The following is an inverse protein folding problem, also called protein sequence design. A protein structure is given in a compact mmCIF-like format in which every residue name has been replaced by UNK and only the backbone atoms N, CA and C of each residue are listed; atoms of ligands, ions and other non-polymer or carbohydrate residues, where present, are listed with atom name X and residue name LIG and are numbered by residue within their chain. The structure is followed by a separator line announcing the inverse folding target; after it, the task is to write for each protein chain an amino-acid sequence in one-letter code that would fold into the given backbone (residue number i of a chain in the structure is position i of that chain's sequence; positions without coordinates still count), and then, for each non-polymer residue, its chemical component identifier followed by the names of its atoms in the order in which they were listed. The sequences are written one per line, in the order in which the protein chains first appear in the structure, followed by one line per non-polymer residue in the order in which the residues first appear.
data_IF_819650862947
#
_entry.id   IF_819650862947
#
_cell.length_a   1.000
_cell.length_b   1.000
_cell.length_c   1.000
_cell.angle_alpha   90.00
_cell.angle_beta   90.00
_cell.angle_gamma   90.00
#
_symmetry.space_group_name_H-M   'P 1'
#
loop_
_entity.id
_entity.type
_entity.pdbx_description
1 polymer ?
#
# COMPACT_ATOMS: atom_id res chain seq x y z
N UNK A 1 -7.91 -69.00 -25.01
CA UNK A 1 -7.68 -68.39 -23.90
C UNK A 1 -7.55 -66.95 -24.41
N UNK A 2 -8.60 -66.10 -24.40
CA UNK A 2 -8.54 -64.79 -24.49
C UNK A 2 -8.09 -63.64 -23.58
N UNK A 3 -7.27 -63.10 -23.44
CA UNK A 3 -6.33 -62.19 -22.50
C UNK A 3 -6.92 -60.77 -22.42
N UNK A 4 -7.58 -60.27 -21.70
CA UNK A 4 -8.40 -59.35 -21.31
C UNK A 4 -7.11 -58.15 -20.85
N UNK A 5 -7.50 -57.67 -21.70
CA UNK A 5 -6.75 -55.91 -21.59
C UNK A 5 -7.47 -55.19 -20.66
N UNK A 6 -6.98 -54.67 -19.14
CA UNK A 6 -7.91 -54.10 -17.99
C UNK A 6 -6.49 -52.96 -18.74
N UNK A 7 -7.37 -51.66 -18.92
CA UNK A 7 -7.17 -50.42 -19.19
C UNK A 7 -7.10 -49.39 -17.69
N UNK A 8 -5.77 -49.12 -16.94
CA UNK A 8 -5.94 -48.52 -16.23
C UNK A 8 -6.63 -46.82 -16.01
N UNK A 9 -7.12 -46.40 -16.05
CA UNK A 9 -8.01 -45.25 -16.03
C UNK A 9 -7.62 -44.49 -14.93
N UNK A 10 -6.18 -43.70 -15.18
CA UNK A 10 -6.03 -42.58 -14.07
C UNK A 10 -6.63 -41.73 -14.12
N UNK A 11 -7.58 -41.19 -12.60
CA UNK A 11 -8.15 -40.44 -12.24
C UNK A 11 -7.56 -39.63 -12.05
N UNK A 12 -6.36 -38.20 -12.80
CA UNK A 12 -5.88 -37.22 -11.64
C UNK A 12 -6.99 -36.50 -11.38
N UNK A 13 -7.27 -36.34 -9.99
CA UNK A 13 -7.69 -35.72 -9.11
C UNK A 13 -6.89 -34.44 -8.95
N UNK A 14 -7.30 -33.32 -9.60
CA UNK A 14 -6.89 -31.95 -9.74
C UNK A 14 -6.90 -31.60 -7.75
N UNK A 15 -6.10 -31.21 -7.26
CA UNK A 15 -6.05 -30.95 -6.07
C UNK A 15 -7.05 -29.38 -6.20
N UNK A 16 -7.75 -29.01 -4.86
CA UNK A 16 -8.45 -27.71 -4.77
C UNK A 16 -7.43 -26.32 -5.08
N UNK A 17 -7.82 -26.00 -5.97
CA UNK A 17 -6.96 -24.39 -6.20
C UNK A 17 -7.07 -23.81 -4.71
N UNK A 18 -5.89 -23.48 -4.47
CA UNK A 18 -5.61 -22.92 -3.05
C UNK A 18 -6.38 -21.01 -3.34
N UNK A 19 -7.09 -20.67 -1.88
CA UNK A 19 -7.99 -19.61 -2.34
C UNK A 19 -7.07 -18.01 -2.08
N UNK A 20 -7.12 -17.15 -2.85
CA UNK A 20 -6.47 -16.34 -3.31
C UNK A 20 -7.18 -14.62 -2.13
N UNK A 21 -5.84 -13.77 -2.31
CA UNK A 21 -6.72 -12.53 -1.47
C UNK A 21 -7.69 -11.89 -2.53
N UNK A 22 -9.05 -11.66 -2.21
CA UNK A 22 -9.95 -11.01 -2.77
C UNK A 22 -10.20 -9.27 -2.47
N UNK A 23 -10.45 -9.80 -0.85
CA UNK A 23 -10.39 -7.76 -0.41
C UNK A 23 -9.66 -7.90 0.91
N UNK A 24 -9.74 -6.77 1.33
CA UNK A 24 -9.15 -6.65 2.75
C UNK A 24 -9.16 -5.63 2.87
N UNK A 25 -10.05 -5.26 5.11
CA UNK A 25 -10.47 -4.26 6.00
C UNK A 25 -9.65 -4.06 7.32
N UNK A 26 -9.56 -2.87 7.21
CA UNK A 26 -9.22 -2.55 8.92
C UNK A 26 -10.63 -3.14 9.53
N UNK A 27 -10.22 -3.76 11.25
CA UNK A 27 -11.42 -4.16 12.03
C UNK A 27 -10.80 -3.95 13.05
N UNK A 28 -11.73 -4.14 14.28
CA UNK A 28 -11.85 -3.84 15.22
C UNK A 28 -11.47 -2.14 15.53
N UNK A 29 -12.04 -0.99 15.17
CA UNK A 29 -11.78 0.28 16.20
C UNK A 29 -10.96 0.53 16.85
N UNK A 30 -10.79 0.88 17.49
CA UNK A 30 -9.49 1.57 18.42
C UNK A 30 -8.97 3.08 18.76
N UNK A 31 -9.15 3.47 20.25
CA UNK A 31 -8.97 4.69 21.06
C UNK A 31 -7.48 4.39 21.13
N UNK A 32 -7.06 3.26 21.29
CA UNK A 32 -5.48 3.14 21.95
C UNK A 32 -4.17 3.73 21.80
N UNK A 33 -4.06 3.79 20.68
CA UNK A 33 -3.27 5.04 20.40
C UNK A 33 -3.43 6.55 20.08
N UNK A 34 -4.42 6.76 20.00
CA UNK A 34 -5.21 8.26 20.35
C UNK A 34 -4.18 8.94 19.43
N UNK A 35 -3.59 8.88 18.35
CA UNK A 35 -2.88 9.86 17.39
C UNK A 35 -4.17 10.78 16.57
N UNK A 36 -5.17 10.36 16.05
CA UNK A 36 -6.36 11.03 15.59
C UNK A 36 -5.93 11.97 14.14
N UNK A 37 -4.82 11.34 13.60
CA UNK A 37 -4.58 11.73 12.36
C UNK A 37 -5.76 11.82 11.27
N UNK A 38 -6.55 10.64 11.74
CA UNK A 38 -7.22 10.19 10.49
C UNK A 38 -8.57 10.47 11.48
N UNK A 39 -9.76 10.87 11.54
CA UNK A 39 -11.27 10.78 12.42
C UNK A 39 -11.27 9.41 12.22
N UNK A 40 -11.24 8.51 13.44
CA UNK A 40 -11.33 7.23 13.30
C UNK A 40 -10.80 6.03 12.50
N UNK A 41 -9.47 6.38 12.19
CA UNK A 41 -8.92 5.80 11.55
C UNK A 41 -7.66 4.85 12.36
N UNK A 42 -7.95 4.73 13.35
CA UNK A 42 -6.91 3.37 14.40
C UNK A 42 -7.36 1.98 14.56
N UNK A 43 -7.32 1.29 14.17
CA UNK A 43 -7.63 -0.46 14.13
C UNK A 43 -6.88 -1.36 14.92
N UNK A 44 -7.24 -2.12 15.84
CA UNK A 44 -6.62 -3.07 16.24
C UNK A 44 -6.60 -4.68 15.57
N UNK A 45 -7.30 -4.74 14.24
CA UNK A 45 -6.88 -5.86 13.23
C UNK A 45 -7.14 -5.52 11.90
N UNK A 46 -6.11 -6.49 10.99
CA UNK A 46 -6.23 -6.60 9.46
C UNK A 46 -7.44 -7.90 9.25
N UNK A 47 -8.56 -8.02 8.58
CA UNK A 47 -9.45 -8.80 7.88
C UNK A 47 -9.58 -8.62 6.31
N UNK A 48 -9.39 -9.88 6.06
CA UNK A 48 -8.99 -10.56 5.05
C UNK A 48 -9.44 -11.31 4.28
N UNK A 49 -10.77 -11.14 3.02
CA UNK A 49 -11.58 -12.18 2.47
C UNK A 49 -10.91 -12.84 1.21
N UNK A 50 -11.09 -14.43 1.30
CA UNK A 50 -10.30 -14.87 0.55
C UNK A 50 -11.67 -15.49 -0.84
N UNK A 51 -11.06 -15.48 -2.16
CA UNK A 51 -11.87 -16.03 -3.28
C UNK A 51 -12.73 -16.87 -3.26
N UNK A 52 -12.51 -18.06 -1.81
CA UNK A 52 -13.65 -18.71 -1.79
C UNK A 52 -15.21 -18.42 -0.83
N UNK A 53 -14.40 -17.26 -0.12
CA UNK A 53 -15.38 -16.73 0.83
C UNK A 53 -14.64 -16.35 2.33
N UNK A 54 -13.70 -17.53 2.17
CA UNK A 54 -12.62 -17.75 3.91
C UNK A 54 -12.40 -16.36 4.34
N UNK A 55 -12.41 -16.53 6.17
CA UNK A 55 -12.59 -15.30 6.46
C UNK A 55 -11.07 -14.99 7.08
N UNK A 56 -10.19 -14.57 6.94
CA UNK A 56 -9.07 -14.44 7.59
C UNK A 56 -8.65 -13.14 8.57
N UNK A 57 -8.05 -12.80 9.60
CA UNK A 57 -8.11 -12.10 10.60
C UNK A 57 -6.78 -12.04 11.58
N UNK A 58 -6.07 -11.48 11.35
CA UNK A 58 -5.10 -10.60 11.84
C UNK A 58 -5.39 -9.80 12.84
N UNK A 59 -4.51 -9.84 14.55
CA UNK A 59 -4.67 -9.03 15.35
C UNK A 59 -3.31 -8.77 15.99
N UNK A 60 -3.40 -6.98 15.79
CA UNK A 60 -1.69 -6.28 16.26
C UNK A 60 -1.89 -6.22 17.72
N UNK A 61 -1.04 -6.37 18.36
CA UNK A 61 -0.63 -5.46 19.57
C UNK A 61 1.30 -5.10 19.49
N UNK A 62 1.32 -3.91 20.25
CA UNK A 62 2.51 -3.07 20.37
C UNK A 62 1.77 -1.75 19.40
N UNK A 63 0.75 -2.01 18.61
CA UNK A 63 0.75 -0.69 17.77
C UNK A 63 -0.67 -0.87 17.53
N UNK A 64 -0.83 -0.49 16.23
CA UNK A 64 -2.36 -0.11 15.80
C UNK A 64 -2.02 0.09 14.00
N UNK A 65 -3.17 -0.51 13.17
CA UNK A 65 -3.22 -0.23 12.20
C UNK A 65 -4.09 1.28 12.12
N UNK A 66 -3.30 2.41 11.21
CA UNK A 66 -3.59 3.55 11.19
C UNK A 66 -3.56 4.39 9.71
N UNK A 67 -4.47 4.08 9.15
CA UNK A 67 -5.01 4.58 7.72
C UNK A 67 -6.64 4.60 7.23
N UNK A 68 -7.06 4.92 6.21
CA UNK A 68 -8.09 5.11 6.14
C UNK A 68 -8.67 3.85 5.64
N UNK A 69 -7.86 3.09 4.52
CA UNK A 69 -8.24 1.17 4.37
C UNK A 69 -6.72 0.59 3.74
N UNK A 70 -6.62 -0.59 4.04
CA UNK A 70 -5.58 -1.28 3.10
C UNK A 70 -5.88 -1.37 1.74
N UNK A 71 -4.28 -1.14 1.41
CA UNK A 71 -4.88 -1.64 -0.18
C UNK A 71 -4.20 -2.69 -1.08
N UNK A 72 -4.85 -3.19 -1.78
CA UNK A 72 -4.00 -4.71 -2.29
C UNK A 72 -3.09 -3.98 -3.25
N UNK A 73 -2.47 -4.80 -3.58
CA UNK A 73 -1.35 -4.45 -4.99
C UNK A 73 -0.32 -6.13 -4.74
N UNK A 74 0.15 -6.84 -6.28
CA UNK A 74 0.43 -8.23 -6.19
C UNK A 74 2.10 -6.88 -6.82
N UNK A 75 2.99 -7.56 -5.70
CA UNK A 75 4.63 -7.27 -5.78
C UNK A 75 5.25 -8.38 -6.65
N UNK A 76 4.97 -9.63 -6.31
CA UNK A 76 5.60 -10.74 -6.92
C UNK A 76 4.71 -11.47 -8.16
N UNK A 77 4.10 -10.56 -8.87
CA UNK A 77 3.03 -10.90 -10.05
C UNK A 77 2.75 -12.57 -10.50
N UNK A 78 2.33 -13.43 -8.65
CA UNK A 78 1.75 -14.52 -9.19
C UNK A 78 0.05 -14.45 -9.36
N UNK A 79 -0.43 -13.39 -9.59
CA UNK A 79 -1.46 -12.86 -9.85
C UNK A 79 -2.31 -12.80 -7.85
N UNK A 80 -1.85 -13.35 -7.20
CA UNK A 80 -2.75 -12.94 -5.84
C UNK A 80 -2.10 -11.73 -5.44
N UNK A 81 -2.86 -10.61 -4.55
CA UNK A 81 -2.51 -9.69 -4.35
C UNK A 81 -1.91 -9.32 -3.14
N UNK A 82 -0.72 -9.41 -2.30
CA UNK A 82 -0.42 -8.58 -1.22
C UNK A 82 -1.06 -7.50 -0.67
N UNK A 83 -1.28 -7.30 0.70
CA UNK A 83 -1.70 -6.29 1.61
C UNK A 83 -0.51 -5.03 2.38
N UNK A 84 -0.92 -4.34 1.54
CA UNK A 84 -0.16 -2.88 2.18
C UNK A 84 -0.90 -2.31 2.95
N UNK A 85 -0.40 -1.76 4.33
CA UNK A 85 -0.83 -1.52 5.44
C UNK A 85 0.05 -0.14 6.17
N UNK A 86 -0.71 0.99 6.65
CA UNK A 86 0.24 1.92 7.68
C UNK A 86 0.15 0.93 9.14
N UNK A 87 1.32 0.48 10.03
CA UNK A 87 1.12 0.04 11.32
C UNK A 87 2.05 1.07 11.93
N UNK A 88 1.37 1.35 12.59
CA UNK A 88 1.86 2.45 13.47
C UNK A 88 2.12 1.67 15.27
N UNK A 89 3.41 2.31 15.10
CA UNK A 89 3.69 0.89 16.79
C UNK A 89 4.28 1.90 17.65
N UNK A 90 3.66 1.50 19.15
CA UNK A 90 3.73 2.86 20.07
C UNK A 90 4.95 3.34 20.43
N UNK A 91 6.03 2.77 20.41
CA UNK A 91 7.21 3.34 20.45
C UNK A 91 8.06 3.42 19.80
N UNK A 92 7.87 3.07 18.14
CA UNK A 92 8.30 3.33 17.20
C UNK A 92 8.16 3.90 16.12
N UNK A 93 7.04 4.25 16.06
CA UNK A 93 6.28 5.31 15.62
C UNK A 93 5.65 4.01 13.65
N UNK A 94 5.18 4.83 12.96
CA UNK A 94 4.94 4.11 11.81
C UNK A 94 5.77 3.66 10.63
N UNK A 95 5.42 2.57 9.86
CA UNK A 95 6.07 1.92 8.90
C UNK A 95 5.31 1.36 7.95
N UNK A 96 5.32 1.02 6.72
CA UNK A 96 4.25 0.52 5.72
C UNK A 96 4.80 -1.00 6.12
N UNK A 97 4.09 -1.79 6.10
CA UNK A 97 4.34 -3.25 6.42
C UNK A 97 3.49 -3.76 4.78
N UNK A 98 3.69 -4.98 4.76
CA UNK A 98 3.24 -5.82 3.36
C UNK A 98 2.58 -7.10 4.45
N UNK A 99 1.44 -7.53 3.98
CA UNK A 99 0.63 -8.91 4.67
C UNK A 99 0.47 -9.94 3.01
N UNK A 100 0.55 -10.97 3.43
CA UNK A 100 0.27 -12.01 2.16
C UNK A 100 -0.26 -13.72 3.01
N UNK A 101 -0.22 -14.20 2.54
CA UNK A 101 -0.62 -15.76 2.38
C UNK A 101 0.99 -16.40 2.38
N UNK A 102 0.90 -17.26 3.37
CA UNK A 102 2.06 -18.11 3.45
C UNK A 102 1.51 -19.43 3.88
N UNK A 103 1.30 -20.57 3.74
CA UNK A 103 0.53 -21.73 4.28
C UNK A 103 -0.47 -21.69 4.31
N UNK A 104 -1.40 -20.94 3.31
CA UNK A 104 -2.32 -20.52 3.93
C UNK A 104 -3.06 -19.36 5.03
N UNK A 105 -2.18 -18.72 6.22
CA UNK A 105 -1.86 -17.81 6.81
C UNK A 105 -1.53 -17.03 6.45
N UNK A 106 -2.48 -15.27 6.56
CA UNK A 106 -2.31 -14.30 7.09
C UNK A 106 -1.09 -13.47 7.66
N UNK A 107 0.19 -13.68 6.62
CA UNK A 107 1.36 -13.52 7.64
C UNK A 107 1.72 -11.75 7.35
N UNK A 108 2.58 -11.12 8.25
CA UNK A 108 3.22 -9.92 7.51
C UNK A 108 4.62 -10.42 7.07
N UNK A 109 4.97 -10.30 5.66
CA UNK A 109 5.64 -10.41 4.45
C UNK A 109 7.08 -9.74 5.09
N UNK A 110 6.73 -8.39 4.81
CA UNK A 110 8.06 -7.41 5.60
C UNK A 110 7.39 -6.22 6.22
N UNK A 111 8.31 -5.48 6.37
CA UNK A 111 8.13 -3.77 6.80
C UNK A 111 9.40 -2.92 6.29
N UNK A 112 9.20 -1.60 5.84
CA UNK A 112 10.30 -0.89 5.74
C UNK A 112 11.07 -0.10 7.27
N UNK A 113 12.08 0.11 7.61
CA UNK A 113 12.42 1.00 9.08
C UNK A 113 10.86 1.97 9.56
N UNK A 114 11.12 1.63 10.57
CA UNK A 114 9.98 2.76 11.55
C UNK A 114 10.36 4.13 11.67
N UNK A 115 9.39 5.07 11.45
CA UNK A 115 9.73 6.33 11.32
C UNK A 115 10.10 6.66 13.24
N UNK A 116 10.35 6.62 13.88
CA UNK A 116 11.15 6.56 15.22
C UNK A 116 10.34 6.62 16.64
N UNK A 117 9.45 7.74 16.65
CA UNK A 117 8.35 7.56 17.93
C UNK A 117 6.78 7.64 17.74
N UNK A 118 5.98 7.40 18.72
CA UNK A 118 4.56 7.24 18.54
C UNK A 118 4.28 8.64 17.49
N UNK A 119 3.19 8.48 17.23
CA UNK A 119 2.40 10.21 16.68
C UNK A 119 3.05 10.61 15.14
N UNK A 120 3.86 9.47 14.55
CA UNK A 120 4.17 9.62 13.43
C UNK A 120 3.42 8.87 12.58
N UNK A 121 3.14 9.21 11.53
CA UNK A 121 2.53 8.33 10.74
C UNK A 121 3.12 8.82 9.27
N UNK A 122 2.13 7.86 8.64
CA UNK A 122 2.52 7.83 6.87
C UNK A 122 1.37 8.38 6.00
N UNK A 123 1.28 8.78 4.73
CA UNK A 123 0.10 8.80 4.04
C UNK A 123 0.56 8.02 2.83
N UNK A 124 0.06 6.87 2.44
CA UNK A 124 0.20 6.15 0.84
C UNK A 124 -0.30 6.99 -0.01
N UNK A 125 0.01 7.26 -0.85
CA UNK A 125 -0.44 7.98 -2.61
C UNK A 125 -0.84 6.66 -3.24
N UNK A 126 -0.03 5.70 -3.32
CA UNK A 126 -0.21 4.49 -4.15
C UNK A 126 1.02 3.79 -4.64
N UNK A 127 0.73 2.40 -5.32
CA UNK A 127 1.88 1.90 -6.06
C UNK A 127 1.71 1.72 -7.65
N UNK A 128 2.77 1.94 -8.13
CA UNK A 128 3.35 1.97 -9.47
C UNK A 128 4.68 0.90 -9.75
N UNK A 129 4.85 1.19 -11.21
CA UNK A 129 6.16 0.81 -11.46
C UNK A 129 6.75 2.46 -12.04
N UNK A 130 7.69 3.04 -11.28
CA UNK A 130 7.99 4.69 -11.49
C UNK A 130 9.39 4.69 -12.14
N UNK A 131 10.14 3.52 -11.90
CA UNK A 131 11.55 3.61 -12.75
C UNK A 131 11.41 2.49 -13.62
N UNK A 132 10.49 2.09 -14.03
CA UNK A 132 10.16 1.46 -15.58
C UNK A 132 11.23 0.19 -15.42
N UNK A 133 11.38 -0.58 -14.51
CA UNK A 133 12.04 -1.85 -14.43
C UNK A 133 11.41 -3.09 -14.34
N UNK A 134 10.25 -3.09 -14.33
CA UNK A 134 8.60 -4.35 -14.06
C UNK A 134 8.59 -4.44 -12.52
N UNK A 135 9.17 -3.74 -11.22
CA UNK A 135 8.61 -3.82 -10.15
C UNK A 135 8.04 -2.77 -9.64
N UNK A 136 7.20 -2.71 -9.04
CA UNK A 136 6.23 -1.56 -8.50
C UNK A 136 6.64 -1.34 -7.30
N UNK A 137 6.56 -0.15 -6.78
CA UNK A 137 7.25 0.99 -5.65
C UNK A 137 5.70 1.24 -5.14
N UNK A 138 5.84 1.84 -3.87
CA UNK A 138 5.06 1.98 -2.98
C UNK A 138 5.47 3.78 -2.88
N UNK A 139 4.71 4.40 -2.90
CA UNK A 139 4.42 6.25 -3.10
C UNK A 139 4.20 6.12 -1.74
N UNK A 140 4.43 7.14 -0.61
CA UNK A 140 4.08 7.84 0.54
C UNK A 140 4.83 8.93 0.69
N UNK A 141 3.81 9.93 1.60
CA UNK A 141 3.93 10.88 2.37
C UNK A 141 4.25 10.37 3.91
N UNK A 142 5.91 11.02 4.40
CA UNK A 142 6.51 10.88 5.70
C UNK A 142 5.99 11.63 6.57
N UNK A 143 5.24 11.43 7.14
CA UNK A 143 4.50 13.11 8.06
C UNK A 143 3.86 13.78 7.16
N UNK A 144 2.59 13.67 6.72
CA UNK A 144 2.15 14.69 5.95
C UNK A 144 1.70 16.06 6.30
N UNK A 145 2.16 16.22 8.18
CA UNK A 145 1.59 17.59 8.52
C UNK A 145 3.35 17.60 9.23
N UNK A 146 3.69 17.20 9.29
CA UNK A 146 5.34 17.21 9.55
C UNK A 146 6.10 18.08 8.65
N UNK A 147 6.86 16.68 8.25
CA UNK A 147 7.78 16.44 7.90
C UNK A 147 7.57 16.59 5.66
N UNK A 148 6.29 16.48 5.56
CA UNK A 148 5.87 16.34 4.16
C UNK A 148 6.94 15.99 3.12
N UNK A 149 7.43 14.84 3.26
CA UNK A 149 8.50 13.84 2.43
C UNK A 149 7.46 13.31 1.52
N UNK A 150 7.21 13.22 0.35
CA UNK A 150 7.34 12.16 -0.26
C UNK A 150 8.27 10.99 -0.63
N UNK A 151 8.39 9.69 -0.59
CA UNK A 151 9.25 8.76 -0.62
C UNK A 151 8.84 7.87 -1.61
N UNK A 152 9.51 7.51 -2.30
CA UNK A 152 9.29 6.00 -3.56
C UNK A 152 10.21 5.03 -2.73
N UNK A 153 9.42 3.35 -3.00
CA UNK A 153 10.21 2.41 -2.14
C UNK A 153 10.14 1.22 -2.94
N UNK A 154 11.25 0.35 -3.38
CA UNK A 154 10.80 -1.08 -4.01
C UNK A 154 10.77 -1.72 -2.81
N UNK A 155 9.78 -2.58 -2.80
CA UNK A 155 9.97 -3.83 -2.20
C UNK A 155 10.29 -5.10 -3.12
N UNK A 156 11.32 -5.33 -2.50
CA UNK A 156 12.05 -6.86 -3.11
C UNK A 156 11.45 -7.86 -2.28
N UNK A 157 10.89 -8.79 -3.12
CA UNK A 157 10.01 -10.00 -2.65
C UNK A 157 10.99 -11.15 -2.81
N UNK A 158 12.20 -10.81 -3.45
CA UNK A 158 13.27 -12.37 -3.49
C UNK A 158 14.17 -12.45 -1.93
N UNK A 159 13.56 -12.05 -0.86
CA UNK A 159 14.09 -11.78 0.46
C UNK A 159 13.03 -12.46 1.35
N UNK A 160 13.23 -13.08 2.30
CA UNK A 160 12.19 -13.45 3.20
C UNK A 160 12.57 -13.24 4.70
N UNK A 161 11.93 -12.32 5.74
CA UNK A 161 10.84 -11.29 4.94
C UNK A 161 11.58 -10.26 3.72
N UNK A 162 10.20 -9.86 3.23
CA UNK A 162 10.52 -8.82 2.05
C UNK A 162 11.66 -7.51 2.63
N UNK A 163 12.60 -7.09 1.73
CA UNK A 163 12.94 -6.10 1.61
C UNK A 163 12.75 -4.66 1.26
N UNK A 164 13.01 -3.67 1.92
CA UNK A 164 12.65 -2.28 1.55
C UNK A 164 13.19 -1.42 1.49
N UNK A 165 13.87 -0.41 0.12
CA UNK A 165 14.64 0.32 -0.16
C UNK A 165 13.92 1.58 -0.61
N UNK A 166 14.39 2.17 -0.20
CA UNK A 166 14.00 3.47 -0.31
C UNK A 166 14.72 4.31 -1.77
N UNK A 167 14.08 4.50 -2.91
CA UNK A 167 14.78 4.98 -4.47
C UNK A 167 15.06 6.31 -4.66
N UNK A 168 13.88 6.91 -4.08
CA UNK A 168 13.94 8.49 -4.58
C UNK A 168 13.12 9.01 -2.82
N UNK A 169 13.48 10.55 -2.83
CA UNK A 169 12.64 11.09 -1.62
C UNK A 169 12.63 12.55 -2.35
N UNK A 170 11.94 13.12 -1.79
CA UNK A 170 11.71 15.00 -2.18
C UNK A 170 10.81 15.46 -1.26
N UNK A 171 10.79 16.56 -1.01
CA UNK A 171 10.34 17.42 0.85
C UNK A 171 8.99 18.10 -0.34
N UNK A 172 8.46 19.06 0.24
CA UNK A 172 7.45 20.35 -0.28
C UNK A 172 5.76 19.72 -0.51
N UNK A 173 6.10 18.28 -0.55
CA UNK A 173 4.71 17.84 -0.83
C UNK A 173 3.92 16.86 0.31
N UNK A 174 2.62 17.39 0.53
CA UNK A 174 1.53 16.59 1.34
C UNK A 174 0.52 15.89 0.38
N UNK A 175 -0.23 15.21 1.33
CA UNK A 175 -1.55 14.34 0.63
C UNK A 175 -2.60 14.44 1.63
N UNK A 176 -2.35 14.67 2.64
CA UNK A 176 -2.97 14.58 4.21
C UNK A 176 -3.22 16.07 5.19
N UNK A 177 -4.87 16.23 5.59
CA UNK A 177 -4.29 17.80 6.42
C UNK A 177 -4.64 16.95 7.95
N UNK A 178 -4.58 17.66 9.03
CA UNK A 178 -4.26 16.50 10.04
C UNK A 178 -6.01 16.86 10.57
N UNK A 179 -6.53 15.37 10.95
CA UNK A 179 -8.14 15.25 11.23
C UNK A 179 -9.32 15.65 9.88
N UNK A 180 -8.39 15.44 8.69
CA UNK A 180 -8.82 15.39 7.89
C UNK A 180 -9.34 13.44 7.84
N UNK A 181 -10.64 13.23 7.06
CA UNK A 181 -10.74 11.38 6.81
C UNK A 181 -10.40 11.53 5.47
N UNK A 182 -9.80 12.30 4.87
CA UNK A 182 -9.37 11.83 3.55
C UNK A 182 -7.89 12.17 3.38
N UNK A 183 -7.46 10.57 2.83
CA UNK A 183 -5.88 10.92 2.03
C UNK A 183 -6.06 11.29 0.95
N UNK A 184 -5.66 12.56 0.33
CA UNK A 184 -5.60 13.07 -1.05
C UNK A 184 -4.95 13.17 -1.80
N UNK A 185 -5.41 13.04 -3.42
CA UNK A 185 -4.51 12.93 -4.27
C UNK A 185 -4.16 10.63 -4.68
N UNK A 186 -3.17 11.06 -5.38
CA UNK A 186 -2.62 9.47 -5.60
C UNK A 186 -2.27 9.96 -6.79
N UNK A 187 -1.65 8.17 -7.63
CA UNK A 187 -1.43 7.55 -9.02
C UNK A 187 -2.08 7.85 -10.07
N UNK A 188 -1.75 8.91 -10.63
CA UNK A 188 -1.88 9.11 -12.43
C UNK A 188 -1.21 7.95 -13.26
N UNK A 189 -2.05 7.02 -13.81
CA UNK A 189 -1.59 6.06 -14.59
C UNK A 189 -1.80 6.44 -15.84
N UNK A 190 -1.36 6.85 -17.24
CA UNK A 190 -2.01 7.17 -18.43
C UNK A 190 -1.07 5.93 -19.50
N UNK A 191 -1.93 6.26 -20.54
CA UNK A 191 -1.33 5.07 -21.73
C UNK A 191 0.26 5.77 -22.43
N UNK A 192 0.55 4.80 -22.38
CA UNK A 192 2.39 4.79 -22.72
C UNK A 192 2.90 5.90 -21.96
N UNK A 193 3.14 6.26 -20.98
CA UNK A 193 3.32 7.16 -19.74
C UNK A 193 4.08 6.74 -18.80
N UNK A 194 4.63 7.15 -18.13
CA UNK A 194 5.16 6.95 -17.02
C UNK A 194 4.53 7.14 -16.12
N UNK A 195 4.01 6.58 -14.64
CA UNK A 195 3.08 6.84 -13.68
C UNK A 195 3.80 8.11 -13.16
N UNK A 196 2.91 9.03 -12.54
CA UNK A 196 3.26 10.01 -11.47
C UNK A 196 2.42 10.18 -10.65
N UNK A 197 2.99 10.89 -9.49
CA UNK A 197 1.95 11.07 -8.05
C UNK A 197 1.50 12.49 -7.99
N UNK A 198 0.58 12.49 -7.65
CA UNK A 198 -0.10 13.93 -7.55
C UNK A 198 -0.64 14.21 -5.90
N UNK A 199 -0.20 14.95 -5.30
CA UNK A 199 -0.12 15.61 -3.65
C UNK A 199 0.09 16.91 -4.10
N UNK A 200 -0.43 17.39 -2.96
CA UNK A 200 -0.49 19.18 -2.63
C UNK A 200 1.24 19.71 -2.30
N UNK A 201 0.73 20.96 -2.81
CA UNK A 201 2.30 21.81 -2.13
C UNK A 201 1.86 21.87 -0.59
N UNK A 202 3.38 21.71 -0.26
CA UNK A 202 3.39 21.58 1.07
C UNK A 202 2.72 22.15 2.57
N UNK A 203 2.23 23.79 1.44
CA UNK A 203 1.49 24.88 1.68
C UNK A 203 -0.10 24.85 1.46
N UNK A 204 -0.27 24.10 0.88
CA UNK A 204 -1.62 23.82 -0.04
C UNK A 204 -2.26 24.68 -0.72
N UNK A 205 -1.37 25.07 -1.44
CA UNK A 205 -1.46 26.12 -2.51
C UNK A 205 -1.88 25.36 -3.96
N UNK A 206 -0.93 24.55 -4.22
CA UNK A 206 -1.05 24.10 -5.35
C UNK A 206 -1.04 22.48 -5.64
N UNK A 207 -1.53 22.15 -6.71
CA UNK A 207 -1.74 20.33 -7.10
C UNK A 207 -0.07 19.96 -8.02
N UNK A 208 0.41 19.28 -7.24
CA UNK A 208 1.81 18.89 -7.90
C UNK A 208 1.70 17.42 -8.32
N UNK A 209 2.71 17.73 -9.29
CA UNK A 209 2.84 16.52 -9.91
C UNK A 209 4.28 16.05 -9.40
N UNK A 210 4.55 14.88 -9.20
CA UNK A 210 5.92 14.50 -9.03
C UNK A 210 6.25 13.22 -10.13
N UNK A 211 6.86 13.58 -10.69
CA UNK A 211 7.99 12.39 -11.83
C UNK A 211 9.07 11.61 -11.30
N UNK A 212 9.18 10.09 -11.68
CA UNK A 212 10.60 10.27 -11.14
C UNK A 212 11.52 10.02 -12.91
N UNK A 213 12.57 10.83 -12.62
CA UNK A 213 13.20 10.81 -14.00
C UNK A 213 14.92 10.48 -13.57
N UNK A 214 15.64 9.45 -14.22
CA UNK A 214 16.88 9.20 -13.45
C UNK A 214 17.44 8.89 -12.44
N UNK A 215 16.34 8.55 -11.41
CA UNK A 215 16.42 8.29 -10.28
C UNK A 215 16.07 9.26 -8.86
N UNK A 216 15.64 10.77 -9.95
CA UNK A 216 15.25 11.96 -9.06
C UNK A 216 13.90 12.23 -9.43
N UNK A 217 13.26 12.70 -8.33
CA UNK A 217 11.93 13.01 -8.70
C UNK A 217 12.26 14.74 -8.93
N UNK A 218 11.78 15.25 -10.31
CA UNK A 218 10.91 16.06 -11.21
C UNK A 218 9.53 16.69 -10.68
N UNK A 219 9.32 17.56 -10.01
CA UNK A 219 8.23 17.84 -9.18
C UNK A 219 7.77 19.78 -10.14
N UNK A 220 6.64 19.89 -10.54
CA UNK A 220 5.62 20.77 -11.18
C UNK A 220 4.68 20.99 -10.06
N UNK A 221 4.16 22.19 -10.36
CA UNK A 221 2.88 22.85 -10.13
C UNK A 221 1.63 22.74 -11.72
N UNK A 222 1.12 21.78 -11.47
CA UNK A 222 -0.30 21.72 -12.69
C UNK A 222 -1.59 22.00 -12.35
N UNK A 223 -1.67 22.75 -10.77
CA UNK A 223 -2.45 23.51 -10.72
C UNK A 223 -2.70 24.38 -9.64
N UNK A 224 -3.70 25.23 -9.31
CA UNK A 224 -4.07 25.62 -8.00
C UNK A 224 -5.11 24.48 -7.33
N UNK A 225 -4.62 24.49 -5.91
CA UNK A 225 -5.18 23.61 -5.25
C UNK A 225 -6.04 24.57 -4.20
N UNK A 226 -7.73 24.21 -4.42
CA UNK A 226 -9.14 24.64 -4.10
C UNK A 226 -9.28 23.41 -2.94
N UNK A 227 -9.75 22.49 -3.62
CA UNK A 227 -10.18 21.12 -2.63
C UNK A 227 -10.23 19.90 -2.61
N UNK A 228 -10.19 18.94 -2.08
CA UNK A 228 -10.02 17.34 -2.88
C UNK A 228 -10.02 17.10 -4.31
N UNK A 229 -10.85 17.99 -4.69
CA UNK A 229 -11.45 17.59 -6.41
C UNK A 229 -10.60 18.47 -7.19
N UNK A 230 -9.58 18.89 -6.59
CA UNK A 230 -8.56 19.61 -7.44
C UNK A 230 -7.29 18.76 -7.63
N UNK A 231 -6.89 17.69 -6.62
CA UNK A 231 -5.96 16.58 -6.85
C UNK A 231 -7.14 15.66 -7.86
N UNK A 232 -8.25 15.53 -7.15
CA UNK A 232 -9.16 14.12 -8.07
C UNK A 232 -8.97 14.49 -9.51
N UNK A 233 -9.36 15.74 -10.20
CA UNK A 233 -8.99 16.26 -11.73
C UNK A 233 -7.51 15.91 -11.97
N UNK A 234 -6.81 16.28 -11.68
CA UNK A 234 -5.30 15.94 -12.15
C UNK A 234 -5.05 14.75 -12.28
N UNK A 235 -5.82 13.36 -11.26
CA UNK A 235 -5.53 11.90 -11.66
C UNK A 235 -5.79 11.54 -13.14
N UNK A 236 -6.81 11.90 -14.06
CA UNK A 236 -7.00 12.12 -15.21
C UNK A 236 -6.03 12.25 -16.08
N UNK A 237 -6.45 11.33 -17.22
CA UNK A 237 -5.33 11.63 -18.34
C UNK A 237 -6.05 12.71 -19.40
N UNK A 238 -6.74 13.22 -19.41
CA UNK A 238 -7.63 13.69 -20.22
C UNK A 238 -6.92 15.22 -20.35
#
# INVERSE_FOLDING_TARGET
MYGVKAALLSLCLAAPAAADIASARYAEPTDRYGHGAVPGGEYGALEVTLTDGTRLLTRVSGGVFEDTAPRLHDFDGDGTPEIVAVFSGDTTGAMIRVYGLQDGMLTALGNNAPIGTRFRWLAVAGMADFNGDGLDEIAYVDRPHLARRLRLVTVDVTHSPYAFREIASVGGLTNHKYGSPDIEGGIRVCPSQPPVIITASANWSRVMEARLVDGEFQIAPVGKYEDPGSLEAALRCD
#
